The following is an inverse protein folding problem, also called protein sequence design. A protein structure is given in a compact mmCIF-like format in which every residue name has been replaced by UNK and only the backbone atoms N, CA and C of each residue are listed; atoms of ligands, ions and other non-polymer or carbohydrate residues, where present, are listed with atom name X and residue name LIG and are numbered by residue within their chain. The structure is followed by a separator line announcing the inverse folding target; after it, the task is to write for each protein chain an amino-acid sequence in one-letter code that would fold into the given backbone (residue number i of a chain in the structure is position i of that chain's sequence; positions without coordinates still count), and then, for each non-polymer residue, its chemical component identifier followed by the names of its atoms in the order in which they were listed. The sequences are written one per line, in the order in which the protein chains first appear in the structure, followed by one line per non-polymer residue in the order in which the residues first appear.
data_IF_387132664610
#
_entry.id   IF_387132664610
#
_cell.length_a   1.000
_cell.length_b   1.000
_cell.length_c   1.000
_cell.angle_alpha   90.00
_cell.angle_beta   90.00
_cell.angle_gamma   90.00
#
_symmetry.space_group_name_H-M   'P 1'
#
loop_
_entity.id
_entity.type
_entity.pdbx_description
1 polymer ?
#
# COMPACT_ATOMS: atom_id res chain seq x y z
N UNK A 1 7.68 17.01 1.57
CA UNK A 1 6.50 16.12 2.44
C UNK A 1 6.90 14.37 2.17
N UNK A 2 7.06 13.35 2.22
CA UNK A 2 7.36 12.19 2.34
C UNK A 2 5.85 11.72 2.54
N UNK A 3 5.18 11.26 0.92
CA UNK A 3 4.29 10.57 0.70
C UNK A 3 4.26 8.81 1.17
N UNK A 4 4.24 8.96 2.52
CA UNK A 4 4.73 7.15 2.69
C UNK A 4 3.06 6.62 3.00
N UNK A 5 2.37 6.34 1.78
CA UNK A 5 0.90 5.63 1.92
C UNK A 5 1.07 4.95 0.89
N UNK A 6 2.05 4.72 -0.05
CA UNK A 6 2.33 3.62 -1.17
C UNK A 6 2.97 2.61 -0.83
N UNK A 7 2.42 1.43 -0.26
CA UNK A 7 3.06 0.06 0.00
C UNK A 7 3.30 -0.63 -1.60
N UNK A 8 4.27 -1.07 -1.86
CA UNK A 8 4.80 -1.34 -3.09
C UNK A 8 4.15 -3.01 -3.75
N UNK A 9 4.23 -3.88 -2.68
CA UNK A 9 3.33 -4.84 -2.51
C UNK A 9 1.83 -4.70 -3.01
N UNK A 10 0.69 -3.48 -2.25
CA UNK A 10 -0.36 -3.48 -2.53
C UNK A 10 -0.87 -2.88 -3.75
N UNK A 11 0.29 -1.79 -4.28
CA UNK A 11 0.46 -0.97 -5.70
C UNK A 11 0.52 -2.11 -6.76
N UNK A 12 1.50 -3.09 -6.52
CA UNK A 12 1.90 -4.12 -7.69
C UNK A 12 0.17 -4.65 -8.43
N UNK A 13 -0.88 -4.75 -7.28
CA UNK A 13 -2.02 -5.45 -7.98
C UNK A 13 -2.72 -3.81 -8.66
N UNK A 14 -2.55 -2.43 -8.50
CA UNK A 14 -3.13 -1.38 -9.47
C UNK A 14 -2.74 -0.73 -10.50
N UNK A 15 -1.05 -0.99 -10.28
CA UNK A 15 0.25 0.06 -11.23
C UNK A 15 0.81 -1.16 -11.91
N UNK A 16 0.73 -2.21 -12.31
CA UNK A 16 1.81 -3.18 -12.69
C UNK A 16 1.01 -3.74 -13.91
N UNK A 17 1.11 -3.15 -14.91
CA UNK A 17 0.30 -3.87 -15.94
C UNK A 17 -1.44 -3.48 -15.65
N UNK A 18 -2.34 -4.97 -16.39
CA UNK A 18 -3.41 -5.33 -16.15
C UNK A 18 -3.96 -5.10 -14.41
N UNK A 19 -3.48 -4.78 -13.88
CA UNK A 19 -3.14 -5.58 -12.10
C UNK A 19 -4.81 -5.49 -12.02
N UNK A 20 -5.44 -6.78 -11.17
CA UNK A 20 -6.20 -7.25 -10.68
C UNK A 20 -7.43 -6.09 -10.34
N UNK A 21 -7.25 -4.63 -9.50
CA UNK A 21 -7.29 -3.78 -8.53
C UNK A 21 -7.20 -2.59 -9.58
N UNK A 22 -6.80 -2.57 -11.21
CA UNK A 22 -6.48 -1.62 -11.95
C UNK A 22 -7.65 -1.24 -12.94
N UNK A 23 -8.78 -1.00 -11.59
CA UNK A 23 -9.85 -0.19 -12.25
C UNK A 23 -10.01 0.63 -13.95
N UNK A 24 -9.23 1.54 -13.50
CA UNK A 24 -9.45 3.02 -14.15
C UNK A 24 -8.27 2.77 -15.40
N UNK A 25 -7.84 1.53 -15.73
CA UNK A 25 -6.90 1.15 -16.73
C UNK A 25 -5.88 2.02 -17.08
N UNK A 26 -5.40 2.81 -16.12
CA UNK A 26 -3.83 3.64 -16.39
C UNK A 26 -2.72 2.72 -16.35
N UNK A 27 -2.42 3.17 -17.29
CA UNK A 27 -0.81 2.17 -17.39
C UNK A 27 0.27 3.42 -17.66
N UNK A 28 1.21 2.80 -16.94
CA UNK A 28 2.58 3.75 -17.61
C UNK A 28 4.15 2.55 -17.58
N UNK A 29 4.87 2.43 -18.20
CA UNK A 29 5.70 1.30 -17.94
C UNK A 29 7.13 2.00 -17.58
N UNK A 30 7.08 3.48 -17.09
CA UNK A 30 8.28 3.75 -16.63
C UNK A 30 7.85 3.24 -15.28
N UNK A 31 6.29 3.58 -13.82
CA UNK A 31 6.12 3.63 -13.10
C UNK A 31 6.20 1.98 -12.69
N UNK A 32 5.70 0.91 -13.98
CA UNK A 32 6.12 -0.78 -13.25
C UNK A 32 7.25 -0.71 -13.58
N UNK A 33 8.09 -0.24 -14.64
CA UNK A 33 9.75 -0.40 -14.04
C UNK A 33 10.30 0.04 -12.44
N UNK A 34 9.59 1.00 -12.44
CA UNK A 34 10.14 1.74 -10.94
C UNK A 34 9.92 0.91 -9.70
N UNK A 35 8.41 0.50 -10.03
CA UNK A 35 7.99 -0.43 -8.90
C UNK A 35 8.52 -1.74 -8.60
N UNK A 36 8.92 -2.37 -10.10
CA UNK A 36 9.70 -3.76 -9.79
C UNK A 36 10.95 -3.74 -9.27
N UNK A 37 11.93 -2.63 -9.48
CA UNK A 37 13.01 -2.27 -9.43
C UNK A 37 12.76 -1.83 -7.48
N UNK A 38 11.86 -1.10 -6.91
CA UNK A 38 11.37 -1.22 -5.30
C UNK A 38 11.09 -2.28 -4.77
N UNK A 39 10.86 -3.56 -5.50
CA UNK A 39 10.38 -5.00 -4.86
C UNK A 39 11.64 -5.31 -4.82
N UNK A 40 12.94 -5.71 -5.40
CA UNK A 40 13.76 -6.00 -5.51
C UNK A 40 14.82 -6.36 -4.84
N UNK A 41 14.78 -7.34 -3.88
CA UNK A 41 15.59 -7.90 -2.69
C UNK A 41 17.00 -7.99 -3.18
N UNK A 42 17.47 -7.99 -4.34
CA UNK A 42 18.84 -8.22 -4.91
C UNK A 42 19.41 -6.39 -4.93
N UNK A 43 18.38 -5.20 -5.05
CA UNK A 43 18.82 -4.03 -4.87
C UNK A 43 19.22 -3.52 -3.33
N UNK A 44 20.25 -2.61 -3.27
CA UNK A 44 20.74 -1.79 -2.42
C UNK A 44 19.87 -0.60 -1.99
N UNK A 45 19.77 -0.32 -0.97
CA UNK A 45 19.01 0.37 -0.49
C UNK A 45 18.94 1.80 -1.21
N UNK A 46 19.86 2.49 -1.60
CA UNK A 46 19.85 3.57 -2.63
C UNK A 46 19.29 3.58 -3.54
N UNK A 47 19.20 2.26 -4.63
CA UNK A 47 18.41 1.75 -5.43
C UNK A 47 17.21 1.91 -5.57
N UNK A 48 17.01 1.01 -4.43
CA UNK A 48 15.78 0.90 -3.33
C UNK A 48 14.30 2.44 -3.42
N UNK A 49 15.02 3.48 -2.54
CA UNK A 49 15.38 4.49 -2.81
C UNK A 49 14.92 5.01 -3.74
N UNK A 50 16.07 5.13 -4.92
CA UNK A 50 15.48 5.74 -5.87
C UNK A 50 14.51 5.85 -6.59
N UNK A 51 14.09 4.14 -7.34
CA UNK A 51 13.24 3.55 -7.55
C UNK A 51 11.41 4.29 -6.84
N UNK A 52 11.72 4.28 -5.87
CA UNK A 52 10.52 5.01 -4.76
C UNK A 52 10.48 5.96 -4.87
N UNK A 53 11.24 7.42 -4.83
CA UNK A 53 10.93 8.57 -5.15
C UNK A 53 10.66 8.71 -7.01
N UNK A 54 10.99 7.85 -7.38
CA UNK A 54 10.92 7.49 -9.68
C UNK A 54 9.19 7.75 -9.32
N UNK A 55 8.99 6.56 -8.97
CA UNK A 55 7.43 5.82 -8.66
C UNK A 55 6.39 7.18 -8.24
N UNK A 56 6.78 7.48 -7.23
CA UNK A 56 5.80 8.19 -6.18
C UNK A 56 5.46 9.72 -7.69
N UNK A 57 6.74 10.44 -7.52
CA UNK A 57 7.15 11.44 -8.56
C UNK A 57 5.99 10.83 -9.53
N UNK A 58 6.10 9.88 -10.29
CA UNK A 58 4.77 9.73 -11.66
C UNK A 58 4.03 9.61 -11.30
N UNK A 59 3.09 8.89 -10.04
CA UNK A 59 2.12 8.81 -9.57
C UNK A 59 1.47 10.07 -9.26
N UNK A 60 2.71 11.05 -8.83
CA UNK A 60 1.39 12.81 -8.65
C UNK A 60 1.70 13.40 -9.60
N UNK A 61 2.44 13.28 -10.61
CA UNK A 61 2.23 13.98 -11.68
C UNK A 61 1.05 13.73 -12.57
N UNK A 62 0.81 12.31 -12.71
CA UNK A 62 -0.28 11.58 -13.93
C UNK A 62 -1.37 11.75 -13.06
N UNK A 63 -1.23 11.52 -11.49
CA UNK A 63 -2.74 11.47 -10.72
C UNK A 63 -3.52 10.34 -11.20
N UNK A 64 -3.20 9.29 -10.96
CA UNK A 64 -4.12 7.88 -11.95
C UNK A 64 -4.86 7.43 -10.40
N UNK A 65 -4.48 8.01 -9.46
CA UNK A 65 -6.09 7.66 -8.51
C UNK A 65 -5.67 9.04 -7.56
N UNK A 66 -6.87 9.48 -6.89
CA UNK A 66 -6.73 10.72 -5.77
C UNK A 66 -6.93 9.79 -4.81
N UNK A 67 -6.36 9.73 -3.47
CA UNK A 67 -6.19 9.44 -1.96
C UNK A 67 -7.38 10.78 -1.51
N UNK A 68 -8.39 10.16 -1.27
CA UNK A 68 -9.69 11.31 -0.88
C UNK A 68 -9.01 10.84 0.89
N UNK A 69 -9.31 9.87 1.54
CA UNK A 69 -8.75 9.19 2.55
C UNK A 69 -7.94 7.89 2.91
N UNK A 70 -7.01 8.73 4.22
CA UNK A 70 -6.81 7.44 4.74
C UNK A 70 -7.65 7.19 6.03
N UNK A 71 -8.78 6.21 6.23
CA UNK A 71 -9.30 6.35 6.80
C UNK A 71 -9.36 5.31 8.25
N UNK A 72 -8.93 6.01 9.10
CA UNK A 72 -8.49 5.05 10.62
C UNK A 72 -9.04 4.79 10.55
N UNK A 73 -8.89 2.87 10.40
CA UNK A 73 -10.08 1.83 10.72
C UNK A 73 -10.47 1.99 12.45
N UNK A 74 -11.53 2.75 12.88
CA UNK A 74 -12.12 2.40 13.91
C UNK A 74 -12.90 1.24 14.48
N UNK A 75 -12.08 0.65 15.19
CA UNK A 75 -12.51 -0.56 15.30
C UNK A 75 -13.27 -0.88 16.82
N UNK A 76 -14.51 -0.64 16.96
CA UNK A 76 -14.94 -0.99 18.19
C UNK A 76 -15.35 -2.39 18.61
N UNK A 77 -14.89 -2.69 19.46
CA UNK A 77 -15.65 -4.26 19.99
C UNK A 77 -15.55 -4.47 21.45
N UNK A 78 -16.41 -5.05 21.59
CA UNK A 78 -17.05 -6.00 23.38
C UNK A 78 -15.80 -5.50 24.15
N UNK A 79 -15.78 -5.50 25.14
CA UNK A 79 -14.53 -5.88 26.30
C UNK A 79 -14.32 -7.17 26.84
N UNK A 80 -15.61 -8.00 26.18
CA UNK A 80 -15.05 -9.95 25.98
C UNK A 80 -14.10 -9.70 24.84
N UNK A 81 -14.21 -9.18 23.98
CA UNK A 81 -13.05 -9.00 22.27
C UNK A 81 -11.79 -9.04 22.92
N UNK A 82 -10.37 -9.78 23.01
CA UNK A 82 -9.46 -9.78 23.12
C UNK A 82 -8.81 -10.34 22.06
N UNK A 83 -7.04 -9.92 21.86
CA UNK A 83 -6.67 -10.15 21.15
C UNK A 83 -6.06 -9.45 19.69
N UNK A 84 -7.27 -8.45 19.71
CA UNK A 84 -7.36 -7.08 18.56
C UNK A 84 -5.83 -6.25 18.57
N UNK A 85 -5.37 -6.77 17.77
CA UNK A 85 -4.06 -5.69 17.06
C UNK A 85 -4.92 -5.15 16.42
N UNK A 86 -4.59 -3.16 16.67
CA UNK A 86 -4.69 -2.30 15.35
C UNK A 86 -3.60 -2.32 14.63
N UNK A 87 -3.65 -2.55 13.76
CA UNK A 87 -2.85 -2.40 12.70
C UNK A 87 -2.70 -1.06 11.61
N UNK A 88 -1.86 -0.08 11.54
CA UNK A 88 -1.84 0.87 10.77
C UNK A 88 -1.52 0.96 9.16
N UNK A 89 -2.81 -0.33 8.95
CA UNK A 89 -3.18 -0.63 6.92
C UNK A 89 -4.22 -0.38 6.88
N UNK A 90 -4.19 -0.85 5.64
CA UNK A 90 -5.70 -0.27 4.57
C UNK A 90 -6.52 -1.30 5.33
N UNK A 91 -6.15 -2.85 5.61
CA UNK A 91 -7.16 -3.93 6.09
C UNK A 91 -7.88 -3.80 7.37
N UNK A 92 -7.07 -3.12 8.36
CA UNK A 92 -7.34 -3.24 9.59
C UNK A 92 -6.76 -3.63 10.76
N UNK A 93 -7.67 -3.87 11.92
CA UNK A 93 -6.90 -4.91 13.14
C UNK A 93 -6.31 -6.33 12.35
N UNK A 94 -5.40 -6.82 12.68
CA UNK A 94 -4.57 -8.25 12.59
C UNK A 94 -5.90 -9.00 13.31
N UNK A 95 -6.37 -9.87 12.84
CA UNK A 95 -8.02 -10.90 13.74
C UNK A 95 -6.97 -12.34 13.69
N UNK A 96 -5.91 -12.78 13.80
CA UNK A 96 -5.43 -13.73 13.30
C UNK A 96 -4.89 -14.02 15.12
N UNK A 97 -5.13 -13.43 15.76
CA UNK A 97 -4.98 -13.31 17.57
C UNK A 97 -6.31 -13.21 18.09
N UNK A 98 -7.29 -13.02 17.47
CA UNK A 98 -8.49 -12.31 18.52
C UNK A 98 -9.62 -13.38 19.13
N UNK A 99 -9.53 -13.39 20.34
CA UNK A 99 -10.25 -14.48 21.26
C UNK A 99 -11.34 -13.57 21.51
N UNK A 100 -12.41 -14.52 22.04
CA UNK A 100 -13.46 -14.05 22.94
C UNK A 100 -13.68 -14.79 24.75
N UNK A 101 -13.77 -13.81 25.61
CA UNK A 101 -13.46 -14.37 26.94
C UNK A 101 -15.11 -14.34 27.13
N UNK A 102 -15.61 -15.52 28.09
CA UNK A 102 -16.76 -15.48 28.68
C UNK A 102 -17.34 -14.01 29.17
#
# INVERSE_FOLDING_TARGET
MDFVSIDPSFFALAIQGQGPLNTCGWSNPEASAALDTARDSSKSEAEVGAAWDKLQRIVLDESPFVVVVVNPLLAAHTAKVKGVKVMHNIVGPDLSTVYMVK
#
